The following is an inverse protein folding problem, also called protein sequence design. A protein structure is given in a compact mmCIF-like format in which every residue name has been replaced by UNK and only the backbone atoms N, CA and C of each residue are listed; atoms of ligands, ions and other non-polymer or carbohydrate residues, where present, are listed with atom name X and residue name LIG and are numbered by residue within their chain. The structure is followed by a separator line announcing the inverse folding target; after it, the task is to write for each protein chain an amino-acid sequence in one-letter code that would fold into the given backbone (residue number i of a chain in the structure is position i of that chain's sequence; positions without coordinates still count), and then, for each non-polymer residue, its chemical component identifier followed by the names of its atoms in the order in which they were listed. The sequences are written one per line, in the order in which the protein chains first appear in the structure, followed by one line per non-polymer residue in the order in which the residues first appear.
data_IF_271745725828
#
_entry.id   IF_271745725828
#
_cell.length_a   1.000
_cell.length_b   1.000
_cell.length_c   1.000
_cell.angle_alpha   90.00
_cell.angle_beta   90.00
_cell.angle_gamma   90.00
#
_symmetry.space_group_name_H-M   'P 1'
#
loop_
_entity.id
_entity.type
_entity.pdbx_description
1 polymer ?
#
# COMPACT_ATOMS: atom_id res chain seq x y z
N UNK A 1 3.96 22.95 -17.75
CA UNK A 1 3.66 23.59 -16.28
C UNK A 1 2.81 22.28 -15.41
N UNK A 2 2.05 22.06 -15.59
CA UNK A 2 1.59 20.53 -14.50
C UNK A 2 2.35 19.31 -14.20
N UNK A 3 3.23 18.82 -15.28
CA UNK A 3 4.20 18.03 -15.55
C UNK A 3 5.39 18.66 -14.32
N UNK A 4 5.18 19.82 -13.85
CA UNK A 4 7.15 19.93 -13.23
C UNK A 4 6.29 19.88 -11.94
N UNK A 5 5.08 20.34 -12.01
CA UNK A 5 4.41 20.68 -10.66
C UNK A 5 3.94 19.07 -9.76
N UNK A 6 3.74 18.21 -10.80
CA UNK A 6 4.01 16.58 -10.03
C UNK A 6 5.57 16.43 -9.82
N UNK A 7 6.17 16.51 -10.36
CA UNK A 7 7.61 16.11 -10.31
C UNK A 7 8.07 16.99 -8.73
N UNK A 8 8.03 18.18 -8.78
CA UNK A 8 8.29 18.89 -7.51
C UNK A 8 7.82 18.33 -6.98
N UNK A 9 6.07 17.96 -6.44
CA UNK A 9 5.63 17.02 -5.49
C UNK A 9 6.17 15.49 -5.20
N UNK A 10 6.61 14.99 -6.35
CA UNK A 10 7.43 13.88 -6.04
C UNK A 10 8.83 13.98 -5.39
N UNK A 11 9.29 14.98 -5.58
CA UNK A 11 10.73 15.37 -4.83
C UNK A 11 10.41 15.47 -3.80
N UNK A 12 9.26 16.51 -3.23
CA UNK A 12 9.36 17.09 -1.97
C UNK A 12 8.70 16.10 -1.23
N UNK A 13 8.04 14.76 -1.57
CA UNK A 13 7.38 13.88 -0.52
C UNK A 13 8.60 12.84 -0.54
N UNK A 14 9.32 12.39 -1.58
CA UNK A 14 10.66 11.95 -1.08
C UNK A 14 11.83 12.36 -0.12
N UNK A 15 11.87 13.89 0.22
CA UNK A 15 12.76 15.01 1.18
C UNK A 15 12.49 14.44 2.24
N UNK A 16 10.66 14.94 2.05
CA UNK A 16 10.13 14.81 3.30
C UNK A 16 10.21 13.19 3.72
N UNK A 17 9.86 12.21 3.06
CA UNK A 17 10.01 10.99 3.97
C UNK A 17 11.47 10.47 4.19
N UNK A 18 11.92 10.81 3.50
CA UNK A 18 14.02 10.70 3.93
C UNK A 18 14.34 11.02 5.09
N UNK A 19 13.69 12.88 5.33
CA UNK A 19 13.94 13.13 6.67
C UNK A 19 13.23 12.68 8.10
N UNK A 20 11.85 12.38 7.52
CA UNK A 20 11.36 12.05 8.50
C UNK A 20 11.57 10.19 9.16
N UNK A 21 12.32 9.17 7.99
CA UNK A 21 12.82 8.45 8.52
C UNK A 21 14.19 8.20 9.32
N UNK A 22 14.98 9.49 9.16
CA UNK A 22 15.87 9.90 9.84
C UNK A 22 15.53 10.43 11.62
N UNK A 23 14.91 10.90 11.25
CA UNK A 23 14.66 11.62 12.61
C UNK A 23 13.73 10.72 13.41
N UNK A 24 12.67 9.65 12.79
CA UNK A 24 12.04 8.22 13.29
C UNK A 24 12.79 7.57 14.08
N UNK A 25 14.31 7.04 13.14
CA UNK A 25 15.09 6.27 13.43
C UNK A 25 15.81 7.25 14.80
N UNK A 26 16.48 8.34 15.26
CA UNK A 26 16.98 9.07 15.58
C UNK A 26 16.17 8.88 17.49
N UNK A 27 14.88 9.36 17.28
CA UNK A 27 14.14 9.70 18.39
C UNK A 27 13.48 7.98 18.89
N UNK A 28 13.06 7.42 17.79
CA UNK A 28 13.00 5.48 18.35
C UNK A 28 14.07 4.65 18.27
N UNK A 29 14.87 4.71 18.86
CA UNK A 29 16.24 3.62 18.73
C UNK A 29 15.85 2.25 19.09
N UNK A 30 14.92 2.12 19.92
CA UNK A 30 14.54 0.85 20.90
C UNK A 30 13.42 0.38 20.71
N UNK A 31 12.45 1.31 19.54
CA UNK A 31 11.20 0.44 18.95
C UNK A 31 11.75 -1.02 17.83
N UNK A 32 12.55 -1.52 18.60
CA UNK A 32 12.71 -3.34 17.71
C UNK A 32 11.91 -4.51 17.90
N UNK A 33 11.63 -4.86 16.91
CA UNK A 33 10.95 -6.13 16.93
C UNK A 33 11.54 -7.21 17.25
N UNK A 34 11.90 -8.24 18.50
CA UNK A 34 12.59 -8.87 18.64
C UNK A 34 12.63 -10.63 17.87
N UNK A 35 11.73 -10.25 16.75
CA UNK A 35 11.77 -11.17 15.29
C UNK A 35 13.19 -11.21 14.43
N UNK A 36 13.65 -12.41 15.14
CA UNK A 36 15.02 -12.84 14.04
C UNK A 36 14.85 -12.79 12.76
N UNK A 37 14.84 -11.53 11.57
CA UNK A 37 14.93 -12.35 10.46
C UNK A 37 16.18 -12.92 10.47
N UNK A 38 15.32 -14.32 9.84
CA UNK A 38 16.33 -15.38 8.88
C UNK A 38 17.54 -14.57 8.12
N UNK A 39 18.86 -14.87 8.44
CA UNK A 39 19.52 -13.92 7.37
C UNK A 39 19.88 -14.65 6.49
N UNK A 40 20.32 -14.22 5.15
CA UNK A 40 20.05 -15.37 4.36
C UNK A 40 20.37 -16.49 3.93
N UNK A 41 18.83 -17.03 3.97
CA UNK A 41 19.09 -18.41 3.79
C UNK A 41 19.52 -19.04 2.44
N UNK A 42 20.95 -19.68 2.42
CA UNK A 42 21.52 -20.03 1.22
C UNK A 42 21.28 -21.42 1.48
N UNK A 43 20.72 -21.88 0.44
CA UNK A 43 20.04 -22.93 0.26
C UNK A 43 21.84 -24.04 -0.11
N UNK A 44 22.07 -23.49 -0.79
CA UNK A 44 23.78 -24.20 -1.04
C UNK A 44 24.89 -24.09 0.64
N UNK A 45 24.67 -23.97 1.54
CA UNK A 45 24.87 -24.41 3.02
C UNK A 45 24.39 -25.97 2.87
N UNK A 46 25.24 -27.09 3.31
CA UNK A 46 25.16 -28.23 3.50
C UNK A 46 24.25 -28.34 4.95
N UNK A 47 23.17 -29.09 4.70
CA UNK A 47 22.49 -28.97 5.99
C UNK A 47 23.18 -30.29 6.64
N UNK A 48 23.39 -30.20 7.88
CA UNK A 48 24.38 -30.74 8.79
C UNK A 48 24.11 -32.04 9.03
N UNK A 49 24.63 -33.50 7.82
CA UNK A 49 24.29 -34.24 7.81
C UNK A 49 24.70 -35.15 9.37
N UNK A 50 23.77 -35.47 10.47
CA UNK A 50 23.79 -35.90 11.67
C UNK A 50 24.42 -37.10 11.52
N UNK A 51 25.75 -37.01 11.26
CA UNK A 51 26.25 -38.39 11.38
C UNK A 51 27.98 -38.62 11.56
N UNK A 52 28.36 -37.37 12.61
CA UNK A 52 29.78 -38.00 13.48
C UNK A 52 29.44 -36.86 14.88
N UNK A 53 29.42 -38.00 15.83
CA UNK A 53 30.15 -37.49 17.45
C UNK A 53 31.87 -36.89 16.80
N UNK A 54 31.61 -35.71 17.64
CA UNK A 54 33.50 -35.20 17.87
C UNK A 54 33.91 -33.91 17.07
N UNK A 55 32.83 -32.85 16.85
CA UNK A 55 33.25 -31.82 16.29
C UNK A 55 32.26 -30.46 16.72
N UNK A 56 32.86 -29.98 17.49
CA UNK A 56 31.60 -28.80 18.17
C UNK A 56 32.09 -27.60 16.73
N UNK A 57 31.73 -27.87 15.48
CA UNK A 57 31.24 -26.76 14.74
C UNK A 57 30.32 -25.33 15.19
N UNK A 58 31.11 -24.88 15.71
CA UNK A 58 30.27 -23.40 16.37
C UNK A 58 29.64 -22.68 14.82
N UNK A 59 28.50 -23.29 14.71
CA UNK A 59 27.25 -22.67 13.79
C UNK A 59 28.00 -21.24 14.17
N UNK A 60 27.95 -20.56 13.27
CA UNK A 60 28.26 -18.72 13.33
C UNK A 60 26.81 -18.33 13.37
N UNK A 61 26.18 -17.28 14.61
CA UNK A 61 25.45 -17.36 14.93
C UNK A 61 25.23 -16.12 13.61
N UNK A 62 24.11 -16.63 12.87
CA UNK A 62 23.70 -15.16 12.53
C UNK A 62 23.28 -14.02 12.89
N UNK A 63 24.50 -13.24 13.07
CA UNK A 63 23.82 -11.85 13.77
C UNK A 63 22.85 -11.16 13.57
N UNK A 64 21.55 -11.44 14.32
CA UNK A 64 20.40 -11.06 13.39
C UNK A 64 20.51 -9.73 14.64
N UNK A 65 20.54 -8.83 13.42
CA UNK A 65 20.17 -6.74 13.86
C UNK A 65 19.07 -6.98 14.20
N UNK A 66 18.18 -6.69 14.83
CA UNK A 66 17.40 -5.74 15.56
C UNK A 66 17.21 -4.69 14.49
N UNK A 67 16.76 -4.38 13.56
CA UNK A 67 16.49 -2.95 12.76
C UNK A 67 15.22 -2.20 13.54
N UNK A 68 14.54 -0.73 14.04
CA UNK A 68 13.87 -0.29 14.38
C UNK A 68 13.13 -0.16 12.99
N UNK A 69 11.41 -0.51 13.72
CA UNK A 69 10.07 -0.76 12.82
C UNK A 69 9.52 0.75 12.93
N UNK A 70 10.32 1.46 12.47
CA UNK A 70 9.76 3.18 12.53
C UNK A 70 9.38 3.18 10.81
N UNK A 71 9.79 2.97 9.75
CA UNK A 71 9.44 3.18 8.06
C UNK A 71 8.44 3.61 7.94
N UNK A 72 7.37 2.65 8.42
CA UNK A 72 5.99 2.57 7.63
C UNK A 72 5.26 3.97 8.62
N UNK A 73 5.47 4.24 10.07
CA UNK A 73 4.72 5.31 10.23
C UNK A 73 5.17 6.70 9.71
N UNK A 74 6.45 6.55 9.66
CA UNK A 74 7.21 8.23 8.41
C UNK A 74 7.22 8.06 7.50
N UNK A 75 6.95 7.21 6.58
CA UNK A 75 6.04 6.93 5.18
C UNK A 75 5.46 7.52 5.01
N UNK A 76 4.27 7.15 5.85
CA UNK A 76 2.74 7.27 5.78
C UNK A 76 2.59 8.68 5.96
N UNK A 77 3.33 9.23 7.00
CA UNK A 77 3.27 10.55 7.59
C UNK A 77 3.97 11.58 6.62
N UNK A 78 5.01 11.17 5.71
CA UNK A 78 5.05 12.01 4.51
C UNK A 78 3.97 12.01 3.19
N UNK A 79 3.21 10.90 2.97
CA UNK A 79 2.18 10.86 2.26
C UNK A 79 0.90 11.92 2.31
N UNK A 80 0.33 11.69 3.97
CA UNK A 80 -0.24 12.57 4.42
C UNK A 80 0.23 14.27 4.06
N UNK A 81 1.08 14.63 4.89
CA UNK A 81 1.89 15.72 5.01
C UNK A 81 1.93 16.50 3.39
N UNK A 82 2.57 15.58 2.69
CA UNK A 82 2.50 15.85 1.02
C UNK A 82 1.37 15.99 0.56
N UNK A 83 0.69 15.11 0.80
CA UNK A 83 -0.39 15.43 -0.22
C UNK A 83 -1.56 16.52 0.17
N UNK A 84 -1.62 16.63 1.20
CA UNK A 84 -2.28 18.12 1.74
C UNK A 84 -1.59 18.78 1.06
N UNK A 85 -0.38 19.17 1.01
CA UNK A 85 0.22 20.10 0.42
C UNK A 85 0.13 20.27 -1.23
N UNK A 86 0.31 19.28 -1.97
CA UNK A 86 -0.09 18.95 -2.79
C UNK A 86 -1.58 19.43 -3.45
N UNK A 87 -2.73 19.02 -2.38
CA UNK A 87 -3.75 19.84 -2.68
C UNK A 87 -4.34 21.19 -2.70
N UNK A 88 -3.56 22.25 -1.63
CA UNK A 88 -3.32 23.13 -2.06
C UNK A 88 -2.95 24.17 -3.33
N UNK A 89 -1.02 23.10 -3.41
CA UNK A 89 -0.71 23.70 -4.35
C UNK A 89 -1.50 23.71 -5.85
N UNK A 90 -1.61 22.62 -6.08
CA UNK A 90 -2.31 22.26 -7.22
C UNK A 90 -4.27 22.75 -7.65
N UNK A 91 -4.21 23.63 -6.22
CA UNK A 91 -5.80 24.04 -6.02
C UNK A 91 -6.97 23.07 -6.79
N UNK A 92 -6.74 22.09 -5.97
CA UNK A 92 -8.27 21.24 -5.85
C UNK A 92 -9.70 21.70 -6.19
N UNK A 93 -10.49 20.84 -6.79
CA UNK A 93 -11.98 21.22 -6.40
C UNK A 93 -12.44 20.05 -5.25
N UNK A 94 -13.52 20.50 -4.68
CA UNK A 94 -14.27 20.23 -3.50
C UNK A 94 -14.41 18.66 -3.51
N UNK A 95 -14.53 17.85 -5.09
CA UNK A 95 -14.76 16.07 -5.21
C UNK A 95 -13.14 15.60 -4.97
N UNK A 96 -12.47 16.82 -6.03
CA UNK A 96 -11.02 15.95 -5.56
C UNK A 96 -10.37 16.15 -4.38
N UNK A 97 -10.65 17.16 -3.73
CA UNK A 97 -10.61 17.19 -1.58
C UNK A 97 -10.94 16.02 -2.00
N UNK A 98 -12.26 15.88 -1.67
CA UNK A 98 -12.73 14.41 -1.02
C UNK A 98 -12.40 12.92 -1.07
N UNK A 99 -12.00 12.70 -2.49
CA UNK A 99 -11.04 11.55 -3.05
C UNK A 99 -10.03 11.82 -2.16
N UNK A 100 -8.63 12.82 -2.13
CA UNK A 100 -7.89 12.70 -1.55
C UNK A 100 -8.24 12.39 -0.03
N UNK A 101 -8.71 13.29 0.61
CA UNK A 101 -8.97 12.78 2.11
C UNK A 101 -9.30 11.67 1.86
N UNK A 102 -10.00 10.63 1.37
CA UNK A 102 -10.68 9.45 1.98
C UNK A 102 -9.29 8.66 1.62
N UNK A 103 -8.97 8.38 0.47
CA UNK A 103 -7.77 7.96 0.38
C UNK A 103 -6.74 7.91 1.29
N UNK A 104 -6.37 9.42 1.58
CA UNK A 104 -5.12 9.95 3.41
C UNK A 104 -5.47 9.19 4.19
N UNK A 105 -7.23 8.96 4.15
CA UNK A 105 -7.54 8.65 5.51
C UNK A 105 -7.49 7.16 5.57
N UNK A 106 -7.80 6.54 4.55
CA UNK A 106 -7.57 4.90 4.06
C UNK A 106 -6.41 4.66 4.42
N UNK A 107 -5.30 4.82 3.97
CA UNK A 107 -3.99 4.64 4.13
C UNK A 107 -3.24 5.28 5.32
N UNK A 108 -3.83 6.22 6.21
CA UNK A 108 -3.61 5.65 7.61
C UNK A 108 -4.47 5.36 8.42
N UNK A 109 -5.71 4.68 7.87
CA UNK A 109 -6.43 3.42 8.90
C UNK A 109 -5.37 2.03 8.79
N UNK A 110 -5.36 2.01 7.47
CA UNK A 110 -4.31 0.96 7.51
C UNK A 110 -2.89 0.74 7.90
N UNK A 111 -2.31 1.91 8.30
CA UNK A 111 -0.88 2.06 8.92
C UNK A 111 -1.53 2.28 10.83
N UNK A 112 -2.37 2.68 10.91
CA UNK A 112 -2.79 2.35 12.33
C UNK A 112 -3.02 0.92 12.95
N UNK A 113 -3.65 -0.02 11.37
CA UNK A 113 -3.69 -1.68 12.02
C UNK A 113 -2.64 -2.32 11.70
N UNK A 114 -1.51 -2.09 11.02
CA UNK A 114 -0.50 -2.38 10.87
C UNK A 114 0.27 -1.86 12.48
N UNK A 115 0.55 -0.89 12.54
CA UNK A 115 1.23 -0.44 13.95
C UNK A 115 0.78 -0.96 15.22
N UNK A 116 -0.54 -1.23 15.33
CA UNK A 116 -1.21 -2.08 16.58
C UNK A 116 -0.43 -3.67 16.67
N UNK A 117 -0.09 -3.91 15.08
CA UNK A 117 0.68 -5.45 15.18
C UNK A 117 1.98 -5.16 15.61
N UNK A 118 2.48 -4.54 15.11
CA UNK A 118 4.18 -3.67 15.17
C UNK A 118 4.11 -3.55 16.61
N UNK A 119 3.25 -3.25 17.31
CA UNK A 119 3.17 -2.40 18.47
C UNK A 119 3.85 -4.40 19.97
N UNK A 120 2.50 -4.79 19.08
CA UNK A 120 1.99 -6.30 19.59
C UNK A 120 3.61 -7.29 19.80
N UNK A 121 3.97 -7.39 18.55
CA UNK A 121 5.49 -7.74 18.36
C UNK A 121 6.46 -6.92 19.27
N UNK A 122 6.62 -6.37 19.26
CA UNK A 122 7.71 -5.18 20.10
C UNK A 122 7.58 -5.64 21.80
N UNK A 123 5.71 -5.51 22.25
CA UNK A 123 6.04 -5.45 23.61
C UNK A 123 6.01 -7.14 24.29
N UNK A 124 4.83 -7.67 23.22
CA UNK A 124 4.64 -9.14 23.54
C UNK A 124 5.47 -10.18 23.20
N UNK A 125 6.46 -9.83 22.34
CA UNK A 125 7.06 -10.96 21.32
C UNK A 125 6.31 -11.76 20.67
N UNK A 126 4.82 -11.65 20.54
CA UNK A 126 4.18 -11.98 19.03
C UNK A 126 2.33 -11.49 18.57
N UNK A 127 2.77 -11.37 17.27
CA UNK A 127 1.92 -10.27 16.43
C UNK A 127 0.32 -10.61 16.57
N UNK A 128 -0.75 -9.33 16.41
CA UNK A 128 -1.98 -9.97 16.65
C UNK A 128 -2.43 -11.39 15.76
N UNK A 129 -3.79 -11.51 16.28
CA UNK A 129 -4.30 -12.71 15.48
C UNK A 129 -4.45 -12.20 14.01
N UNK A 130 -4.25 -13.17 13.49
CA UNK A 130 -4.57 -13.08 11.79
C UNK A 130 -5.73 -12.62 11.32
N UNK A 131 -6.44 -12.88 12.10
CA UNK A 131 -7.89 -12.96 11.76
C UNK A 131 -8.39 -10.71 12.41
N UNK A 132 -7.87 -10.96 13.35
CA UNK A 132 -7.77 -9.39 13.89
C UNK A 132 -7.26 -8.35 13.03
N UNK A 133 -5.97 -8.62 12.40
CA UNK A 133 -5.17 -8.26 11.46
C UNK A 133 -6.18 -7.97 9.82
N UNK A 134 -6.70 -9.09 9.39
CA UNK A 134 -7.97 -9.29 8.76
C UNK A 134 -8.83 -8.39 8.82
N UNK A 135 -9.61 -8.33 9.88
CA UNK A 135 -10.66 -7.87 10.29
C UNK A 135 -10.90 -6.39 10.16
N UNK A 136 -9.71 -5.41 10.74
CA UNK A 136 -8.96 -4.35 11.17
C UNK A 136 -8.90 -3.75 9.41
N UNK A 137 -7.98 -4.10 9.00
CA UNK A 137 -7.43 -3.86 7.16
C UNK A 137 -9.20 -4.37 6.79
N UNK A 138 -9.98 -5.06 6.43
CA UNK A 138 -10.76 -5.13 6.00
C UNK A 138 -12.73 -3.77 6.76
N UNK A 139 -11.92 -3.58 7.44
CA UNK A 139 -13.27 -2.44 8.19
C UNK A 139 -12.67 -1.05 7.75
N UNK A 140 -11.29 -1.10 7.50
CA UNK A 140 -10.69 0.16 7.05
C UNK A 140 -11.13 0.25 5.78
N UNK A 141 -11.50 -0.65 4.80
CA UNK A 141 -11.72 -0.04 3.55
C UNK A 141 -12.75 -0.27 3.23
N UNK A 142 -14.00 -0.82 4.40
CA UNK A 142 -15.19 -0.81 3.90
C UNK A 142 -15.44 0.57 4.21
N UNK A 143 -15.18 1.40 5.30
CA UNK A 143 -14.95 2.92 6.24
C UNK A 143 -15.18 3.12 4.94
N UNK A 144 -13.86 3.03 4.02
CA UNK A 144 -13.59 3.91 3.05
C UNK A 144 -14.66 4.35 1.56
N UNK A 145 -15.31 2.50 1.45
CA UNK A 145 -16.01 2.66 0.65
C UNK A 145 -17.24 3.29 1.10
N UNK A 146 -17.71 3.20 2.00
CA UNK A 146 -19.10 4.06 2.30
C UNK A 146 -18.58 5.64 2.27
N UNK A 147 -17.17 6.20 3.03
CA UNK A 147 -17.49 7.73 2.20
C UNK A 147 -17.34 8.06 1.15
N UNK A 148 -16.55 7.26 0.46
CA UNK A 148 -16.61 7.34 -0.88
C UNK A 148 -17.91 7.05 -1.36
N UNK A 149 -19.02 6.64 -1.17
CA UNK A 149 -20.54 5.92 -2.05
C UNK A 149 -21.56 7.08 -1.32
N UNK A 150 -21.56 7.73 -0.44
CA UNK A 150 -22.30 8.94 0.74
C UNK A 150 -21.58 9.96 -0.04
N UNK A 151 -20.58 10.73 0.09
CA UNK A 151 -19.65 11.46 -0.45
C UNK A 151 -19.79 12.08 -1.72
N UNK A 152 -19.46 11.04 -2.59
CA UNK A 152 -19.18 11.62 -3.82
C UNK A 152 -20.21 10.99 -5.06
N UNK A 153 -20.60 11.71 -6.50
CA UNK A 153 -21.75 10.98 -6.88
C UNK A 153 -21.05 9.92 -8.14
N UNK A 154 -19.50 10.01 -8.04
CA UNK A 154 -18.80 8.86 -9.19
C UNK A 154 -19.04 7.63 -7.51
N UNK A 155 -19.08 7.50 -7.01
CA UNK A 155 -19.45 6.36 -5.98
C UNK A 155 -20.60 5.54 -5.93
N UNK A 156 -21.58 6.65 -6.86
CA UNK A 156 -23.03 5.58 -6.80
C UNK A 156 -23.37 5.17 -8.13
N UNK A 157 -22.17 5.46 -8.89
CA UNK A 157 -22.17 5.16 -10.60
C UNK A 157 -21.48 3.95 -10.53
N UNK A 158 -22.35 2.64 -10.80
CA UNK A 158 -22.02 0.82 -11.12
C UNK A 158 -21.11 1.04 -12.91
N UNK A 159 -20.38 0.64 -13.03
CA UNK A 159 -19.21 0.94 -14.17
C UNK A 159 -19.41 -0.64 -14.80
N UNK A 160 -18.47 -0.80 -15.72
CA UNK A 160 -18.26 -1.94 -16.36
C UNK A 160 -18.18 -3.49 -16.50
N UNK A 161 -16.94 -3.94 -15.69
CA UNK A 161 -16.85 -5.21 -15.34
C UNK A 161 -18.01 -6.09 -14.75
N UNK A 162 -18.74 -5.30 -13.70
CA UNK A 162 -19.77 -5.84 -12.98
C UNK A 162 -21.10 -5.13 -13.02
N UNK A 163 -21.43 -4.36 -13.72
CA UNK A 163 -22.53 -4.12 -14.24
C UNK A 163 -23.10 -4.83 -15.56
N UNK A 164 -21.46 -6.05 -16.58
CA UNK A 164 -22.44 -6.76 -17.68
C UNK A 164 -22.26 -8.05 -17.37
N UNK A 165 -22.05 -8.30 -15.81
CA UNK A 165 -22.26 -9.94 -15.48
C UNK A 165 -23.88 -10.24 -14.96
N UNK A 166 -24.50 -11.55 -15.88
CA UNK A 166 -25.36 -12.03 -16.32
C UNK A 166 -26.60 -11.77 -15.29
N UNK A 167 -25.61 -12.06 -14.05
CA UNK A 167 -26.67 -12.01 -13.09
C UNK A 167 -27.16 -11.00 -11.85
N UNK A 168 -25.66 -10.10 -11.75
CA UNK A 168 -25.71 -9.29 -10.86
C UNK A 168 -25.80 -8.15 -11.78
N UNK A 169 -25.38 -7.81 -13.08
CA UNK A 169 -26.16 -6.67 -13.84
C UNK A 169 -27.53 -6.28 -14.09
N UNK A 170 -28.74 -7.40 -13.92
CA UNK A 170 -29.86 -7.42 -14.35
C UNK A 170 -30.58 -6.45 -12.49
N UNK A 171 -29.53 -7.26 -11.76
CA UNK A 171 -29.94 -6.89 -10.36
C UNK A 171 -29.55 -5.36 -9.64
N UNK A 172 -28.43 -4.96 -10.31
CA UNK A 172 -27.85 -3.45 -10.46
C UNK A 172 -28.47 -2.20 -11.48
N UNK A 173 -29.04 -2.96 -12.31
CA UNK A 173 -29.33 -1.91 -13.29
C UNK A 173 -30.45 -2.78 -14.33
N UNK A 174 -31.71 -2.15 -14.26
CA UNK A 174 -32.81 -2.82 -14.69
C UNK A 174 -33.24 -2.12 -16.23
N UNK A 175 -32.03 -1.27 -16.08
CA UNK A 175 -32.64 -0.47 -18.07
C UNK A 175 -30.97 -0.30 -18.46
N UNK A 176 -30.75 -1.25 -19.25
CA UNK A 176 -29.12 -0.52 -20.10
C UNK A 176 -29.81 0.34 -21.48
N UNK A 177 -29.84 1.48 -20.65
CA UNK A 177 -29.77 2.82 -21.57
C UNK A 177 -28.53 2.49 -22.78
N UNK A 178 -28.65 2.46 -23.93
CA UNK A 178 -27.76 2.03 -24.75
C UNK A 178 -27.28 3.38 -25.21
N UNK A 179 -26.99 3.92 -24.79
CA UNK A 179 -26.35 5.12 -25.72
C UNK A 179 -24.96 6.09 -24.72
N UNK A 180 -25.08 5.40 -23.24
CA UNK A 180 -23.93 6.69 -22.59
C UNK A 180 -22.83 5.13 -21.81
N UNK A 181 -23.58 4.47 -21.33
CA UNK A 181 -22.52 3.52 -20.30
C UNK A 181 -22.46 3.43 -18.80
N UNK A 182 -23.09 4.50 -18.60
CA UNK A 182 -23.65 5.04 -17.36
C UNK A 182 -24.51 4.17 -16.44
N UNK A 183 -24.87 3.84 -15.42
CA UNK A 183 -25.82 3.39 -14.79
C UNK A 183 -25.97 4.01 -13.72
N UNK A 184 -26.77 5.36 -13.27
CA UNK A 184 -26.88 6.38 -12.35
C UNK A 184 -27.82 5.08 -11.36
N UNK A 185 -27.02 5.11 -10.02
CA UNK A 185 -27.95 4.03 -9.20
C UNK A 185 -29.32 4.97 -8.39
N UNK A 186 -30.08 5.48 -9.19
CA UNK A 186 -30.85 6.26 -8.69
C UNK A 186 -32.50 5.52 -8.88
N UNK A 187 -32.99 5.18 -7.12
CA UNK A 187 -34.51 4.95 -7.02
C UNK A 187 -35.22 3.83 -7.51
N UNK A 188 -34.16 2.59 -7.68
CA UNK A 188 -34.96 1.63 -6.83
C UNK A 188 -34.50 0.73 -5.95
N UNK A 189 -35.16 0.64 -4.60
CA UNK A 189 -34.46 0.55 -3.58
C UNK A 189 -33.02 -0.76 -3.65
N UNK A 190 -33.80 -1.79 -4.44
CA UNK A 190 -32.83 -2.90 -4.70
C UNK A 190 -31.53 -2.08 -5.35
N UNK A 191 -31.62 -1.92 -6.42
CA UNK A 191 -30.40 -1.26 -6.92
C UNK A 191 -28.97 -0.42 -6.45
N UNK A 192 -29.94 0.52 -5.38
CA UNK A 192 -28.94 1.39 -4.45
C UNK A 192 -28.36 0.44 -3.37
N UNK A 193 -28.92 -0.43 -2.55
CA UNK A 193 -28.05 -0.95 -1.91
C UNK A 193 -27.69 -1.97 -2.32
N UNK A 194 -27.95 -3.13 -3.12
CA UNK A 194 -26.95 -4.10 -4.23
C UNK A 194 -25.51 -3.75 -4.61
N UNK A 195 -25.56 -2.14 -5.22
CA UNK A 195 -24.46 -1.39 -5.49
C UNK A 195 -23.73 -1.64 -4.43
N UNK A 196 -23.82 -0.51 -3.21
CA UNK A 196 -23.35 -0.26 -2.12
C UNK A 196 -22.93 -1.42 -1.50
N UNK A 197 -23.54 -2.63 -1.06
CA UNK A 197 -22.92 -3.81 -0.22
C UNK A 197 -21.95 -4.44 -1.39
N UNK A 198 -22.00 -4.43 -2.85
CA UNK A 198 -21.03 -5.04 -3.83
C UNK A 198 -19.69 -3.89 -3.23
N UNK A 199 -20.29 -2.51 -3.73
CA UNK A 199 -18.62 -1.92 -3.24
C UNK A 199 -17.70 -2.07 -2.37
N UNK A 200 -18.87 -2.40 -0.86
CA UNK A 200 -18.02 -2.64 0.10
C UNK A 200 -17.46 -3.60 0.67
N UNK A 201 -17.93 -4.93 -0.56
CA UNK A 201 -17.14 -6.55 -0.36
C UNK A 201 -16.02 -6.08 -1.33
N UNK A 202 -15.94 -5.83 -2.63
CA UNK A 202 -15.14 -5.39 -3.42
C UNK A 202 -13.85 -4.72 -3.22
N UNK A 203 -14.09 -3.65 -2.41
CA UNK A 203 -13.29 -2.58 -1.64
C UNK A 203 -12.42 -3.56 -0.41
N UNK A 204 -13.63 -4.03 0.71
CA UNK A 204 -12.96 -4.84 1.31
C UNK A 204 -12.01 -6.01 0.79
N UNK A 205 -12.49 -6.73 0.05
CA UNK A 205 -11.49 -7.94 -0.80
C UNK A 205 -10.45 -7.14 -1.59
N UNK A 206 -9.96 -6.46 -2.02
CA UNK A 206 -9.30 -5.86 -3.08
C UNK A 206 -8.33 -4.93 -2.26
N UNK A 207 -8.79 -4.29 -1.24
CA UNK A 207 -7.47 -3.40 0.23
C UNK A 207 -6.96 -4.31 1.14
N UNK A 208 -7.94 -5.77 1.36
CA UNK A 208 -7.40 -6.54 2.09
C UNK A 208 -6.52 -7.68 1.21
N UNK A 209 -6.89 -7.93 0.47
CA UNK A 209 -5.99 -9.29 -0.71
C UNK A 209 -4.40 -7.79 -0.96
N UNK A 210 -4.12 -6.89 -1.41
CA UNK A 210 -3.81 -6.39 -2.24
C UNK A 210 -2.15 -5.45 -0.70
N UNK A 211 -3.42 -4.75 0.46
CA UNK A 211 -2.35 -4.80 1.67
C UNK A 211 -1.60 -6.24 2.18
N UNK A 212 -2.43 -7.37 2.37
CA UNK A 212 -1.76 -8.79 2.78
C UNK A 212 -0.42 -8.89 1.68
N UNK A 213 -0.85 -8.72 0.70
CA UNK A 213 0.13 -8.83 -0.58
C UNK A 213 1.56 -8.53 -0.43
N UNK A 214 1.46 -7.16 -0.16
CA UNK A 214 2.52 -6.02 0.19
C UNK A 214 3.25 -6.55 1.55
N UNK A 215 2.46 -6.98 2.40
CA UNK A 215 2.99 -7.32 3.59
C UNK A 215 3.80 -8.56 3.64
N UNK A 216 3.28 -9.97 3.11
CA UNK A 216 4.28 -10.87 2.44
C UNK A 216 5.27 -10.76 1.64
N UNK A 217 5.43 -9.56 1.05
CA UNK A 217 6.55 -9.37 0.06
C UNK A 217 7.57 -8.55 1.37
N UNK A 218 7.49 -7.94 2.27
CA UNK A 218 8.58 -7.07 3.56
C UNK A 218 9.93 -8.44 3.82
N UNK A 219 9.33 -9.60 3.30
CA UNK A 219 10.73 -10.15 3.65
C UNK A 219 12.04 -10.21 3.97
N UNK A 220 12.49 -9.63 2.75
CA UNK A 220 14.00 -9.19 2.39
C UNK A 220 14.21 -7.66 2.05
N UNK A 221 15.21 -7.32 2.44
CA UNK A 221 16.02 -5.46 2.44
C UNK A 221 15.45 -5.25 0.99
N UNK A 222 14.56 -4.17 1.03
CA UNK A 222 13.80 -3.13 0.02
C UNK A 222 13.66 -3.77 -1.18
N UNK A 223 12.90 -5.38 -0.91
CA UNK A 223 11.81 -6.05 -1.47
C UNK A 223 10.61 -5.21 -1.97
N UNK A 224 10.29 -5.18 -1.17
CA UNK A 224 8.74 -4.45 -0.79
C UNK A 224 8.88 -3.21 -1.28
N UNK A 225 9.38 -2.43 -0.62
CA UNK A 225 10.01 -1.24 -1.53
C UNK A 225 9.91 -0.89 -3.00
N UNK A 226 10.67 -1.45 -3.60
CA UNK A 226 10.65 -1.66 -4.75
C UNK A 226 9.51 -2.34 -5.82
N UNK A 227 8.68 -3.38 -5.10
CA UNK A 227 7.77 -3.82 -5.73
C UNK A 227 7.09 -2.67 -5.70
N UNK A 228 6.41 -1.79 -4.72
CA UNK A 228 5.65 -0.75 -4.56
C UNK A 228 5.95 0.60 -4.96
N UNK A 229 7.03 0.71 -5.47
CA UNK A 229 7.44 1.96 -6.06
C UNK A 229 7.61 1.99 -7.50
N UNK A 230 7.87 0.38 -7.92
CA UNK A 230 7.54 0.35 -9.66
C UNK A 230 5.88 0.17 -10.34
N UNK A 231 5.32 -0.32 -8.81
CA UNK A 231 3.55 -0.76 -8.99
C UNK A 231 3.01 0.63 -9.17
N UNK A 232 3.58 1.69 -8.26
CA UNK A 232 3.14 3.44 -7.82
C UNK A 232 3.40 3.72 -9.00
N UNK A 233 4.49 3.82 -9.82
CA UNK A 233 4.95 4.47 -11.19
C UNK A 233 3.77 4.31 -12.05
N UNK A 234 4.02 2.85 -12.31
CA UNK A 234 2.64 1.79 -13.17
C UNK A 234 1.48 2.54 -13.60
N UNK A 235 1.11 2.54 -12.18
CA UNK A 235 -0.01 3.17 -12.13
C UNK A 235 -0.52 5.10 -12.31
N UNK A 236 0.28 5.38 -11.56
CA UNK A 236 0.57 6.75 -12.13
C UNK A 236 0.96 7.12 -13.91
N UNK A 237 1.55 6.28 -14.33
CA UNK A 237 1.06 6.24 -15.99
C UNK A 237 -0.04 5.90 -16.25
N UNK A 238 -0.49 4.74 -15.69
CA UNK A 238 -1.85 4.45 -16.16
C UNK A 238 -3.24 5.19 -15.76
N UNK A 239 -2.99 6.33 -14.70
CA UNK A 239 -3.98 6.80 -14.34
C UNK A 239 -4.02 8.27 -15.11
N UNK A 240 -2.55 8.72 -15.49
CA UNK A 240 -2.48 9.88 -15.96
C UNK A 240 -3.28 10.70 -16.92
N UNK A 241 -4.38 11.77 -16.19
CA UNK A 241 -5.21 12.17 -16.88
C UNK A 241 -5.05 13.27 -18.03
N UNK A 242 -3.92 13.33 -18.46
CA UNK A 242 -3.33 14.15 -19.09
C UNK A 242 -3.27 13.91 -20.70
N UNK A 243 -3.54 12.20 -20.59
CA UNK A 243 -3.57 11.65 -22.28
C UNK A 243 -5.10 11.28 -22.04
N UNK A 244 -5.52 11.29 -21.18
CA UNK A 244 -7.27 10.69 -21.14
C UNK A 244 -8.11 11.76 -20.32
N UNK A 245 -8.92 12.24 -21.29
CA UNK A 245 -10.04 12.83 -21.14
C UNK A 245 -11.11 12.29 -20.50
N UNK A 246 -11.04 11.28 -19.93
CA UNK A 246 -12.57 10.11 -19.59
C UNK A 246 -12.59 10.65 -18.08
N UNK A 247 -11.52 11.31 -17.35
CA UNK A 247 -11.80 11.34 -16.15
C UNK A 247 -11.28 12.60 -15.08
N UNK A 248 -11.58 13.53 -15.34
CA UNK A 248 -11.15 14.85 -14.47
C UNK A 248 -10.68 15.18 -13.49
N UNK A 249 -11.41 14.06 -12.42
CA UNK A 249 -10.69 13.44 -11.03
C UNK A 249 -9.34 12.30 -11.24
N UNK A 250 -8.93 12.00 -12.01
CA UNK A 250 -7.60 11.67 -12.58
C UNK A 250 -6.02 11.94 -12.01
N UNK A 251 -6.40 13.41 -11.87
CA UNK A 251 -4.86 14.00 -11.47
C UNK A 251 -4.77 13.75 -9.80
N UNK A 252 -5.83 13.42 -9.50
CA UNK A 252 -5.75 13.11 -7.48
C UNK A 252 -5.09 12.13 -7.56
N UNK A 253 -5.27 10.98 -8.11
CA UNK A 253 -4.77 9.37 -8.50
C UNK A 253 -3.84 9.40 -8.95
N UNK A 254 -3.02 10.88 -9.85
CA UNK A 254 -1.90 10.27 -10.61
C UNK A 254 -0.92 10.92 -9.15
N UNK A 255 -1.55 12.19 -8.21
CA UNK A 255 -0.54 12.79 -7.04
C UNK A 255 -0.48 11.58 -6.55
N UNK A 256 -1.62 10.88 -5.76
CA UNK A 256 -1.26 10.14 -4.96
C UNK A 256 -0.28 8.62 -5.15
N UNK A 257 -0.28 8.72 -6.89
CA UNK A 257 0.70 7.21 -7.05
C UNK A 257 2.10 7.95 -6.66
N UNK A 258 2.27 9.04 -7.35
CA UNK A 258 3.71 9.76 -7.06
C UNK A 258 3.90 10.06 -5.89
N UNK A 259 2.91 10.04 -4.67
CA UNK A 259 3.39 10.41 -3.52
C UNK A 259 3.68 9.23 -3.16
N UNK A 260 3.00 8.22 -3.30
CA UNK A 260 3.64 6.24 -2.94
C UNK A 260 5.19 6.43 -3.43
N UNK A 261 5.27 6.66 -4.07
CA UNK A 261 6.23 6.82 -5.44
C UNK A 261 7.42 7.25 -4.69
N UNK A 262 7.32 8.27 -4.55
CA UNK A 262 8.08 9.31 -3.82
C UNK A 262 8.16 8.85 -1.99
N UNK A 263 7.48 8.79 -1.13
CA UNK A 263 7.93 8.31 -0.19
C UNK A 263 8.41 7.20 0.13
N UNK A 264 8.83 6.09 -1.28
CA UNK A 264 9.20 4.94 -0.72
C UNK A 264 10.47 5.14 -1.27
N UNK A 265 10.81 5.80 -2.47
CA UNK A 265 11.84 6.56 -2.59
C UNK A 265 13.16 7.67 -1.41
N UNK A 266 12.25 8.07 -0.85
CA UNK A 266 12.99 8.40 0.30
C UNK A 266 13.29 7.35 1.19
N UNK A 267 12.51 6.58 1.18
CA UNK A 267 12.92 5.26 2.60
C UNK A 267 13.80 4.66 1.94
N UNK A 268 14.08 4.13 0.26
CA UNK A 268 14.69 3.14 0.04
C UNK A 268 16.28 3.32 0.22
N UNK A 269 17.26 4.36 0.54
CA UNK A 269 18.53 4.44 0.83
C UNK A 269 18.41 4.49 2.59
N UNK A 270 17.55 4.01 3.39
CA UNK A 270 17.31 3.78 4.87
C UNK A 270 17.53 1.79 4.83
N UNK A 271 16.82 1.61 3.97
CA UNK A 271 16.07 -0.04 3.64
C UNK A 271 17.06 -0.39 2.42
N UNK A 272 17.99 -0.17 1.88
CA UNK A 272 18.62 -0.65 0.48
C UNK A 272 19.00 -2.18 0.96
N UNK A 273 18.67 -2.98 -0.36
CA UNK A 273 19.64 -4.06 -0.52
C UNK A 273 21.18 -4.46 -0.39
N UNK A 274 21.33 -5.53 0.77
CA UNK A 274 22.74 -5.69 0.90
C UNK A 274 23.19 -6.06 -0.84
N UNK A 275 24.42 -6.18 -1.45
CA UNK A 275 25.00 -6.58 -2.30
C UNK A 275 24.90 -7.78 -2.74
N UNK A 276 24.30 -7.94 -3.60
CA UNK A 276 24.78 -9.51 -3.82
C UNK A 276 26.30 -10.57 -3.57
N UNK A 277 27.35 -9.61 -3.51
CA UNK A 277 28.51 -9.97 -3.07
C UNK A 277 28.46 -10.46 -1.39
N UNK A 278 27.31 -9.64 -0.78
CA UNK A 278 27.03 -10.25 0.54
C UNK A 278 26.97 -11.60 0.53
N UNK A 279 26.28 -12.24 -0.73
CA UNK A 279 25.82 -13.63 -0.45
C UNK A 279 26.89 -14.54 -0.74
N UNK A 280 28.06 -13.91 -0.80
CA UNK A 280 29.34 -14.72 -1.26
C UNK A 280 30.38 -14.43 0.03
N UNK A 281 30.41 -13.79 1.28
CA UNK A 281 31.15 -13.33 2.40
C UNK A 281 30.69 -12.57 3.25
N UNK A 282 31.83 -12.10 4.11
CA UNK A 282 31.23 -11.24 5.14
C UNK A 282 30.75 -9.54 5.12
N UNK A 283 29.85 -9.18 4.36
CA UNK A 283 29.03 -7.96 3.90
C UNK A 283 28.18 -7.23 4.90
N UNK A 284 28.66 -6.28 5.39
CA UNK A 284 28.01 -5.10 5.83
C UNK A 284 26.75 -5.14 5.58
N UNK A 285 25.30 -5.49 6.29
CA UNK A 285 23.86 -5.00 6.01
C UNK A 285 23.92 -3.44 5.57
N UNK A 286 23.44 -3.23 4.96
CA UNK A 286 23.15 -1.56 4.40
C UNK A 286 21.49 -1.08 4.49
N UNK A 287 20.90 -1.95 5.05
CA UNK A 287 19.54 -1.41 5.58
C UNK A 287 19.62 -0.85 7.06
N UNK A 288 18.85 -0.18 7.99
CA UNK A 288 19.08 0.93 8.75
C UNK A 288 17.44 0.84 9.46
N UNK A 289 16.38 0.81 8.54
CA UNK A 289 15.21 1.01 9.05
C UNK A 289 14.14 -0.43 8.64
N UNK A 290 13.18 -0.98 8.89
CA UNK A 290 12.23 -1.77 9.02
C UNK A 290 11.40 -1.04 8.62
N UNK A 291 10.06 -1.58 7.68
CA UNK A 291 9.17 -0.76 7.00
C UNK A 291 7.89 -0.86 7.87
N UNK A 292 7.99 -2.55 8.24
CA UNK A 292 6.94 -3.26 9.23
C UNK A 292 5.69 -3.14 8.51
N UNK A 293 4.72 -3.69 9.14
CA UNK A 293 3.62 -4.26 9.02
C UNK A 293 2.97 -2.83 8.67
N UNK A 294 2.58 -1.89 9.38
CA UNK A 294 2.38 -0.44 9.61
C UNK A 294 2.42 0.02 8.18
N UNK A 295 3.63 -0.31 7.44
CA UNK A 295 4.10 0.59 6.19
C UNK A 295 3.61 -0.28 4.93
N UNK A 296 3.66 -1.77 5.12
CA UNK A 296 3.54 -2.77 4.14
C UNK A 296 1.94 -2.41 4.51
N UNK A 297 0.81 -2.93 5.23
CA UNK A 297 -0.51 -2.28 4.83
C UNK A 297 -1.01 -1.40 4.15
N UNK A 298 0.19 0.07 4.95
CA UNK A 298 -0.28 1.85 3.98
C UNK A 298 -0.42 1.15 2.90
N UNK A 299 0.77 1.02 2.40
CA UNK A 299 1.06 1.26 1.04
C UNK A 299 0.48 0.06 0.40
N UNK A 300 -0.04 -1.05 0.41
CA UNK A 300 -0.84 -1.58 -0.40
C UNK A 300 -2.08 -1.29 -0.07
N UNK A 301 -2.84 -0.62 0.70
CA UNK A 301 -3.81 -0.07 1.05
C UNK A 301 -3.55 1.29 0.07
N UNK A 302 -3.02 1.66 -0.04
CA UNK A 302 -2.66 2.75 -0.99
C UNK A 302 -3.17 2.63 -2.32
N UNK A 303 -2.50 1.66 -2.85
CA UNK A 303 -2.26 1.03 -4.05
C UNK A 303 -3.58 0.66 -3.94
N UNK A 304 -4.50 0.02 -3.30
CA UNK A 304 -5.91 -0.38 -3.72
C UNK A 304 -6.91 0.78 -3.74
N UNK A 305 -6.95 1.70 -3.52
CA UNK A 305 -7.82 3.28 -3.35
C UNK A 305 -6.85 3.12 -4.85
N UNK A 306 -6.06 3.73 -5.23
CA UNK A 306 -5.91 4.10 -6.59
C UNK A 306 -6.31 3.38 -7.58
N UNK A 307 -6.46 2.22 -7.28
CA UNK A 307 -7.33 1.12 -8.46
C UNK A 307 -8.37 1.27 -8.59
N UNK A 308 -9.15 1.08 -7.58
CA UNK A 308 -10.57 1.29 -7.08
C UNK A 308 -11.12 2.47 -7.52
N UNK A 309 -10.76 3.59 -7.40
CA UNK A 309 -11.03 5.09 -7.55
C UNK A 309 -10.79 5.54 -9.01
N UNK A 310 -9.71 4.78 -9.80
CA UNK A 310 -9.29 5.04 -10.83
C UNK A 310 -10.72 3.70 -11.69
N UNK A 311 -11.57 2.79 -11.30
CA UNK A 311 -11.81 2.11 -11.39
C UNK A 311 -11.05 0.87 -12.85
N UNK A 312 -9.77 0.49 -12.11
CA UNK A 312 -8.65 -0.18 -13.29
C UNK A 312 -8.35 -1.19 -11.81
N UNK A 313 -9.26 -1.97 -11.59
CA UNK A 313 -8.81 -3.39 -10.83
C UNK A 313 -7.96 -4.36 -11.12
N UNK A 314 -8.78 -4.53 -12.61
CA UNK A 314 -8.26 -5.24 -13.38
C UNK A 314 -6.65 -4.78 -13.54
N UNK A 315 -6.45 -3.88 -13.64
CA UNK A 315 -4.72 -3.48 -13.84
C UNK A 315 -4.09 -3.92 -12.58
N UNK A 316 -4.51 -3.82 -11.67
CA UNK A 316 -3.92 -4.27 -10.59
C UNK A 316 -3.75 -5.33 -9.81
N UNK A 317 -4.70 -6.00 -10.05
CA UNK A 317 -4.74 -7.28 -9.91
C UNK A 317 -3.12 -8.19 -11.04
N UNK A 318 -2.84 -7.74 -12.16
CA UNK A 318 -2.13 -7.90 -12.87
C UNK A 318 -0.53 -7.43 -12.28
N UNK A 319 -0.75 -6.43 -12.00
CA UNK A 319 0.67 -5.66 -11.07
C UNK A 319 0.75 -6.38 -9.67
N UNK A 320 -0.72 -6.45 -9.02
CA UNK A 320 -0.54 -7.12 -8.10
C UNK A 320 -0.10 -8.59 -7.56
N UNK A 321 -0.27 -9.46 -8.94
CA UNK A 321 0.97 -10.91 -8.88
C UNK A 321 2.17 -10.45 -9.15
N UNK A 322 2.79 -9.39 -8.70
CA UNK A 322 4.36 -9.70 -8.77
C UNK A 322 4.91 -9.50 -7.20
N UNK A 323 3.83 -9.31 -6.24
CA UNK A 323 3.79 -9.33 -4.66
C UNK A 323 3.61 -10.36 -4.22
N UNK A 324 3.46 -12.09 -5.16
CA UNK A 324 3.28 -13.14 -4.74
C UNK A 324 4.08 -13.97 -5.15
#
# INVERSE_FOLDING_TARGET
MILLWLFFIFITCAATSLILCYVAKTLFPRFRSGEHKPGTHRPDLPVAVAGRSDQSIAGREIKTTELPLVGGPALTLAIICAGIGAGYFLKFKSDQWTILLISLGAIFGYMVVGFLDDWHKVYRNEGIAERTKFTGVFLVSVLAALCYFFLLPAGREAYGPYKDLPLLGNLICSSPSTTDGICPVAFPHFAYFGWLIFLMLLTGCIGSLTSLSVDFSDGFDGLAGGLVFSSALAFGIIITGILTNKHPEGIVLEVLSLLCAGAILGYLPWNWPSSWAARRGTAKRRARIIMGDSGALSLGGALAMIAIFSRNEWSLLLIGGAFV
#
